data_IF_310590707462
#
_entry.id   IF_310590707462
#
_cell.length_a   1.000
_cell.length_b   1.000
_cell.length_c   1.000
_cell.angle_alpha   90.00
_cell.angle_beta   90.00
_cell.angle_gamma   90.00
#
_symmetry.space_group_name_H-M   'P 1'
#
loop_
_entity.id
_entity.type
_entity.pdbx_description
1 polymer ?
#
# COMPACT_ATOMS: atom_id res chain seq x y z
N UNK A 1 -14.97 -13.22 -8.91
CA UNK A 1 -14.96 -13.17 -7.40
C UNK A 1 -13.88 -14.63 -7.36
N UNK A 2 -12.79 -14.30 -6.78
CA UNK A 2 -11.66 -14.88 -7.05
C UNK A 2 -11.75 -15.59 -5.44
N UNK A 3 -12.44 -16.71 -4.89
CA UNK A 3 -12.33 -17.25 -3.64
C UNK A 3 -11.15 -17.74 -2.84
N UNK A 4 -10.20 -16.89 -2.28
CA UNK A 4 -9.40 -17.62 -1.12
C UNK A 4 -9.39 -18.72 -0.28
N UNK A 5 -8.58 -19.79 -0.22
CA UNK A 5 -9.32 -20.47 0.32
C UNK A 5 -7.96 -21.45 1.25
N UNK A 6 -7.31 -20.95 2.20
CA UNK A 6 -6.24 -21.63 2.91
C UNK A 6 -6.74 -22.92 3.24
N UNK A 7 -5.61 -23.89 3.06
CA UNK A 7 -5.81 -25.06 3.33
C UNK A 7 -4.20 -25.42 3.80
N UNK A 8 -3.51 -25.11 4.59
CA UNK A 8 -3.18 -25.52 6.34
C UNK A 8 -2.96 -27.40 5.93
N UNK A 9 -2.08 -27.20 6.10
CA UNK A 9 -1.46 -28.54 6.86
C UNK A 9 -2.30 -29.63 6.81
N UNK A 10 -2.27 -30.80 5.86
CA UNK A 10 -1.42 -31.78 6.00
C UNK A 10 -0.83 -33.18 5.26
N UNK A 11 0.29 -33.23 5.95
CA UNK A 11 0.93 -33.84 7.24
C UNK A 11 -0.14 -35.46 5.88
N UNK A 12 0.85 -36.74 6.14
CA UNK A 12 1.15 -37.67 5.97
C UNK A 12 0.94 -38.05 4.41
N UNK A 13 2.41 -38.13 4.06
CA UNK A 13 3.25 -38.99 3.43
C UNK A 13 4.38 -39.87 4.40
N UNK A 14 4.26 -41.00 4.87
CA UNK A 14 5.03 -41.52 5.51
C UNK A 14 6.28 -42.15 4.72
N UNK A 15 7.11 -42.83 5.69
CA UNK A 15 7.92 -44.08 4.86
C UNK A 15 9.09 -43.27 4.12
N UNK A 16 10.37 -42.78 4.63
CA UNK A 16 11.46 -43.23 5.08
C UNK A 16 12.41 -43.27 6.12
N UNK A 17 12.78 -44.58 6.35
CA UNK A 17 13.48 -44.72 7.63
C UNK A 17 14.86 -43.94 7.20
N UNK A 18 15.48 -43.01 8.15
CA UNK A 18 16.80 -43.26 8.06
C UNK A 18 17.72 -41.87 7.68
N UNK A 19 17.57 -41.37 8.59
CA UNK A 19 19.12 -40.38 8.73
C UNK A 19 19.40 -39.45 9.74
N UNK A 20 19.72 -39.70 10.26
CA UNK A 20 20.90 -39.51 11.40
C UNK A 20 21.54 -38.22 11.32
N UNK A 21 20.78 -37.15 11.76
CA UNK A 21 21.74 -36.10 12.56
C UNK A 21 20.75 -35.11 13.07
N UNK A 22 21.17 -34.29 14.58
CA UNK A 22 20.66 -33.42 15.08
C UNK A 22 20.92 -32.07 14.36
N UNK A 23 20.59 -31.36 13.82
CA UNK A 23 21.14 -30.04 13.35
C UNK A 23 20.34 -29.04 13.73
N UNK A 24 20.81 -28.22 14.92
CA UNK A 24 20.70 -27.09 15.99
C UNK A 24 20.54 -26.06 14.83
N UNK A 25 19.36 -25.63 14.18
CA UNK A 25 18.74 -24.01 14.18
C UNK A 25 18.02 -23.80 15.24
N UNK A 26 17.84 -22.93 15.94
CA UNK A 26 17.65 -22.12 16.56
C UNK A 26 17.60 -20.88 15.89
N UNK A 27 16.18 -20.50 15.51
CA UNK A 27 16.00 -18.55 15.52
C UNK A 27 16.39 -18.23 13.72
N UNK A 28 15.96 -17.28 13.33
CA UNK A 28 15.10 -15.92 13.63
C UNK A 28 14.21 -15.20 13.98
N UNK A 29 13.90 -14.36 15.48
CA UNK A 29 13.03 -14.06 15.78
C UNK A 29 12.67 -12.87 14.32
N UNK A 30 11.17 -13.05 14.16
CA UNK A 30 10.51 -12.52 12.81
C UNK A 30 10.13 -11.04 13.35
N UNK A 31 11.16 -10.00 13.47
CA UNK A 31 10.84 -8.88 13.69
C UNK A 31 9.50 -8.16 12.98
N UNK A 32 8.42 -8.02 13.02
CA UNK A 32 7.19 -7.79 12.50
C UNK A 32 7.28 -6.09 11.76
N UNK A 33 8.37 -5.96 10.93
CA UNK A 33 8.42 -4.74 10.15
C UNK A 33 7.12 -4.32 9.01
N UNK A 34 6.08 -3.38 10.02
CA UNK A 34 5.03 -2.58 9.20
C UNK A 34 5.34 -2.29 8.25
N UNK A 35 5.34 -3.25 7.13
CA UNK A 35 5.15 -3.34 5.96
C UNK A 35 3.54 -2.22 5.51
N UNK A 36 3.75 -0.83 5.39
CA UNK A 36 2.81 0.59 4.85
C UNK A 36 2.68 -0.19 3.10
N UNK A 37 2.14 -1.06 3.05
CA UNK A 37 1.96 -1.40 1.53
C UNK A 37 0.70 -0.83 0.67
N UNK A 38 1.19 -0.16 0.23
CA UNK A 38 0.39 0.99 -1.13
C UNK A 38 -0.41 -0.51 -1.88
N UNK A 39 -1.74 0.08 -1.42
CA UNK A 39 -3.06 -0.78 -2.17
C UNK A 39 -3.18 -0.42 -3.64
N UNK A 40 -2.47 -1.42 -4.36
CA UNK A 40 -3.43 -1.24 -5.76
C UNK A 40 -4.13 -0.35 -6.81
N UNK A 41 -3.31 -0.35 -7.93
CA UNK A 41 -3.30 0.56 -8.88
C UNK A 41 -5.07 0.70 -9.66
N UNK A 42 -5.68 1.36 -9.00
CA UNK A 42 -6.58 1.60 -9.59
C UNK A 42 -6.96 3.02 -9.96
N UNK A 43 -6.23 2.72 -11.60
CA UNK A 43 -6.04 4.18 -12.38
C UNK A 43 -5.81 5.60 -12.02
N UNK A 44 -4.62 5.14 -10.94
CA UNK A 44 -3.92 6.43 -10.35
C UNK A 44 -4.51 7.84 -10.78
N UNK A 45 -4.99 8.90 -10.83
CA UNK A 45 -5.08 9.37 -10.98
C UNK A 45 -4.13 10.38 -10.32
N UNK A 46 -3.22 11.25 -10.85
CA UNK A 46 -2.48 12.32 -9.89
C UNK A 46 -2.89 13.83 -10.11
N UNK A 47 -2.76 14.35 -8.55
CA UNK A 47 -3.43 15.75 -8.84
C UNK A 47 -2.25 16.84 -8.22
N UNK A 48 -2.48 17.80 -8.20
CA UNK A 48 -1.19 19.13 -7.41
C UNK A 48 -1.91 19.43 -6.10
N UNK A 49 -0.90 19.51 -5.13
CA UNK A 49 -1.27 19.88 -3.46
C UNK A 49 -0.58 20.92 -3.30
N UNK A 50 -0.96 21.88 -2.68
CA UNK A 50 0.07 23.09 -1.79
C UNK A 50 -0.10 22.51 -0.75
N UNK A 51 1.49 23.33 -0.38
CA UNK A 51 1.86 23.50 1.29
C UNK A 51 0.44 23.74 2.37
N UNK A 52 0.34 24.86 2.22
CA UNK A 52 -1.00 24.89 2.65
C UNK A 52 -2.62 23.60 3.21
N UNK A 53 -2.02 22.65 2.38
CA UNK A 53 -3.28 21.32 2.28
C UNK A 53 -4.29 21.65 2.25
N UNK A 54 -5.08 22.89 1.76
CA UNK A 54 -6.11 23.23 1.37
C UNK A 54 -7.24 22.63 0.47
N UNK A 55 -6.50 22.44 -0.70
CA UNK A 55 -7.22 21.86 -1.54
C UNK A 55 -6.27 21.29 -2.80
N UNK A 56 -6.71 20.15 -3.55
CA UNK A 56 -6.14 19.62 -4.50
C UNK A 56 -6.56 20.16 -5.81
N UNK A 57 -6.18 20.07 -7.13
CA UNK A 57 -5.75 21.16 -8.32
C UNK A 57 -5.24 19.81 -9.29
N UNK A 58 -6.24 20.23 -10.64
CA UNK A 58 -5.92 19.44 -11.77
C UNK A 58 -4.65 20.07 -12.59
N UNK A 59 -3.99 21.42 -12.69
CA UNK A 59 -2.98 21.86 -12.66
C UNK A 59 -2.38 23.00 -11.74
N UNK A 60 -1.41 23.31 -11.95
CA UNK A 60 -0.88 24.58 -11.23
C UNK A 60 -1.69 25.79 -11.11
N UNK A 61 -2.14 26.63 -10.11
CA UNK A 61 -2.98 27.15 -9.95
C UNK A 61 -3.20 28.20 -8.80
N UNK A 62 -2.45 29.36 -9.52
CA UNK A 62 -2.00 30.73 -8.55
C UNK A 62 -0.77 30.37 -8.15
N UNK A 63 0.10 31.43 -7.63
CA UNK A 63 1.27 31.50 -6.94
C UNK A 63 1.98 30.35 -5.75
N UNK A 64 2.09 29.81 -6.12
CA UNK A 64 3.00 28.42 -4.87
C UNK A 64 3.63 27.06 -5.28
N UNK A 65 4.04 26.57 -4.25
CA UNK A 65 4.80 25.13 -4.60
C UNK A 65 3.77 24.18 -4.36
N UNK A 66 3.53 23.08 -5.38
CA UNK A 66 3.27 22.01 -5.75
C UNK A 66 3.27 21.11 -5.91
N UNK A 67 2.79 20.04 -5.14
CA UNK A 67 3.30 18.62 -5.03
C UNK A 67 2.26 17.54 -5.52
N UNK A 68 3.04 16.83 -6.20
CA UNK A 68 1.93 15.82 -7.09
C UNK A 68 1.96 14.74 -6.03
N UNK A 69 0.18 14.24 -5.79
CA UNK A 69 0.37 13.24 -5.01
C UNK A 69 -0.90 12.87 -5.64
N UNK A 70 -1.22 11.40 -5.27
CA UNK A 70 -2.31 10.59 -5.93
C UNK A 70 -3.84 11.29 -5.32
N UNK A 71 -5.01 11.02 -6.20
CA UNK A 71 -5.83 11.55 -5.89
C UNK A 71 -6.57 10.68 -4.59
N UNK A 72 -6.59 9.49 -5.02
CA UNK A 72 -6.91 9.05 -3.25
C UNK A 72 -6.56 9.60 -2.25
N UNK A 73 -4.74 9.32 -2.25
CA UNK A 73 -4.25 10.43 -1.32
C UNK A 73 -4.48 11.42 -0.74
N UNK A 74 -5.10 12.54 -1.80
CA UNK A 74 -5.59 13.84 -1.57
C UNK A 74 -7.06 14.26 -0.95
N UNK A 75 -7.78 12.51 -1.12
CA UNK A 75 -9.01 12.62 -0.53
C UNK A 75 -8.83 11.90 1.22
N UNK A 76 -7.92 10.92 0.98
CA UNK A 76 -7.74 10.74 2.55
C UNK A 76 -7.14 11.53 3.15
N UNK A 77 -6.41 13.01 3.39
CA UNK A 77 -5.88 14.30 3.96
C UNK A 77 -7.05 14.89 4.20
N UNK A 78 -8.33 14.58 3.31
CA UNK A 78 -8.98 15.59 3.95
C UNK A 78 -9.12 17.03 2.70
N UNK A 79 -8.46 16.89 1.20
CA UNK A 79 -8.06 18.06 0.55
C UNK A 79 -9.17 18.02 -0.14
N UNK A 80 -9.84 19.97 -0.11
CA UNK A 80 -10.84 19.67 -0.66
C UNK A 80 -10.74 20.36 -2.30
N UNK A 81 -11.94 19.73 -3.51
CA UNK A 81 -11.51 20.21 -4.45
C UNK A 81 -11.42 22.26 -4.59
N UNK A 82 -10.33 22.15 -5.96
CA UNK A 82 -9.90 23.71 -6.02
C UNK A 82 -11.44 24.22 -6.44
N UNK A 83 -12.17 25.65 -6.14
CA UNK A 83 -12.98 25.93 -6.86
C UNK A 83 -12.71 26.53 -8.36
N UNK A 84 -11.44 27.17 -8.14
CA UNK A 84 -10.99 27.77 -9.55
C UNK A 84 -10.56 26.78 -10.93
N UNK A 85 -10.22 25.56 -10.11
CA UNK A 85 -9.60 24.76 -11.16
C UNK A 85 -10.95 23.51 -11.28
N UNK A 86 -12.06 23.18 -10.77
CA UNK A 86 -13.50 22.51 -10.98
C UNK A 86 -14.45 23.04 -10.88
N UNK A 87 -14.63 24.38 -10.30
CA UNK A 87 -15.62 25.10 -10.69
C UNK A 87 -15.67 25.46 -12.21
N UNK A 88 -15.97 25.76 -13.01
CA UNK A 88 -16.29 25.84 -14.66
C UNK A 88 -16.93 27.47 -14.32
#
# INVERSE_FOLDING_TARGET
>A
MKKIKVKVVVALLSLTLGFCSPVMVANPVQSSVSVVQPEVQAKAKTVYITETGSCYHKRKCGNGTYYKVRLSEAKEMGLRKCKKCYGK
#
